data_IF_274846434532
#
_entry.id   IF_274846434532
#
_cell.length_a   1.000
_cell.length_b   1.000
_cell.length_c   1.000
_cell.angle_alpha   90.00
_cell.angle_beta   90.00
_cell.angle_gamma   90.00
#
_symmetry.space_group_name_H-M   'P 1'
#
loop_
_entity.id
_entity.type
_entity.pdbx_description
1 polymer ?
#
# COMPACT_ATOMS: atom_id res chain seq x y z
N UNK A 1 11.62 9.14 -28.36
CA UNK A 1 12.56 9.98 -27.28
C UNK A 1 12.30 9.28 -25.96
N UNK A 2 13.53 9.58 -25.32
CA UNK A 2 14.16 9.03 -24.20
C UNK A 2 13.20 8.75 -23.11
N UNK A 3 12.84 7.82 -22.00
CA UNK A 3 11.67 8.01 -21.26
C UNK A 3 12.20 8.98 -19.84
N UNK A 4 11.78 9.96 -19.86
CA UNK A 4 12.14 10.64 -17.93
C UNK A 4 12.50 9.91 -17.36
N UNK A 5 13.58 10.47 -15.95
CA UNK A 5 13.64 9.67 -15.29
C UNK A 5 12.68 9.74 -13.99
N UNK A 6 12.22 9.48 -13.29
CA UNK A 6 11.09 9.57 -12.20
C UNK A 6 11.56 9.31 -10.96
N UNK A 7 11.80 10.21 -9.85
CA UNK A 7 12.26 9.70 -8.05
C UNK A 7 10.91 10.51 -6.96
N UNK A 8 11.38 10.07 -6.30
CA UNK A 8 10.19 9.96 -5.27
C UNK A 8 11.42 11.41 -4.24
N UNK A 9 10.28 11.91 -4.30
CA UNK A 9 10.70 13.64 -3.53
C UNK A 9 9.77 13.60 -2.13
N UNK A 10 8.87 12.89 -1.65
CA UNK A 10 8.41 13.38 -0.64
C UNK A 10 7.42 11.90 -0.52
N UNK A 11 6.98 11.58 1.28
CA UNK A 11 6.37 10.93 1.70
C UNK A 11 5.33 10.82 2.26
N UNK A 12 4.27 10.16 2.75
CA UNK A 12 2.99 10.51 3.79
C UNK A 12 2.56 9.20 3.98
N UNK A 13 2.14 8.99 5.38
CA UNK A 13 1.73 7.66 5.63
C UNK A 13 0.88 7.74 7.24
N UNK A 14 -0.16 6.92 7.31
CA UNK A 14 -0.91 6.40 8.27
C UNK A 14 -0.71 5.04 8.32
N UNK A 15 -0.79 4.61 9.49
CA UNK A 15 -0.90 2.85 9.33
C UNK A 15 -1.28 2.58 10.53
N UNK A 16 -1.74 1.05 11.15
CA UNK A 16 -1.54 0.34 12.17
C UNK A 16 -0.22 0.94 13.59
N UNK A 17 0.37 1.15 12.81
CA UNK A 17 2.23 1.77 13.87
C UNK A 17 2.17 3.14 13.99
N UNK A 18 1.34 3.80 13.21
CA UNK A 18 1.86 5.33 13.57
C UNK A 18 0.77 6.36 12.44
N UNK A 19 0.75 7.71 12.70
CA UNK A 19 0.00 8.51 12.26
C UNK A 19 1.09 9.28 10.92
N UNK A 20 2.63 8.94 10.62
CA UNK A 20 3.44 9.58 9.93
C UNK A 20 4.24 8.19 9.46
N UNK A 21 5.29 9.05 8.60
CA UNK A 21 6.23 7.86 7.60
C UNK A 21 6.63 7.37 9.28
N UNK A 22 8.08 8.39 9.61
CA UNK A 22 8.41 8.35 11.04
C UNK A 22 8.15 7.36 12.28
N UNK A 23 7.15 7.77 12.72
CA UNK A 23 6.50 6.51 13.91
C UNK A 23 5.99 5.52 13.36
N UNK A 24 5.88 5.14 12.05
CA UNK A 24 5.05 3.62 11.59
C UNK A 24 6.72 3.30 10.98
N UNK A 25 7.69 3.31 10.50
CA UNK A 25 9.20 3.40 10.31
C UNK A 25 9.87 2.66 11.26
N UNK A 26 9.84 3.27 12.57
CA UNK A 26 10.30 2.69 14.27
C UNK A 26 9.25 1.84 14.55
N UNK A 27 8.06 1.79 14.25
CA UNK A 27 7.54 0.68 14.25
C UNK A 27 7.73 -0.83 13.43
N UNK A 28 8.39 -0.49 12.56
CA UNK A 28 8.60 -1.50 11.53
C UNK A 28 9.94 -2.14 12.45
N UNK A 29 11.03 -1.10 12.49
CA UNK A 29 12.52 -1.67 12.63
C UNK A 29 12.45 -2.34 14.39
N UNK A 30 11.18 -2.10 15.27
CA UNK A 30 11.04 -2.10 15.89
C UNK A 30 10.44 -3.86 16.16
N UNK A 31 10.15 -4.62 15.08
CA UNK A 31 9.11 -5.40 14.96
C UNK A 31 7.89 -5.39 15.92
N UNK A 32 7.45 -4.27 16.17
CA UNK A 32 6.00 -4.11 16.74
C UNK A 32 5.05 -4.58 15.96
N UNK A 33 4.00 -5.03 16.56
CA UNK A 33 2.67 -5.45 15.96
C UNK A 33 1.59 -4.29 16.31
N UNK A 34 0.86 -3.86 15.05
CA UNK A 34 0.08 -2.73 15.16
C UNK A 34 -1.51 -3.23 15.07
N UNK A 35 -1.63 -4.65 15.00
CA UNK A 35 -2.83 -5.42 15.34
C UNK A 35 -3.29 -5.86 17.09
N UNK A 36 -4.26 -5.58 17.10
CA UNK A 36 -4.90 -5.29 17.94
C UNK A 36 -6.62 -5.52 17.86
N UNK A 37 -7.62 -5.78 19.07
CA UNK A 37 -9.09 -6.22 19.27
C UNK A 37 -9.55 -4.36 18.50
N UNK A 38 -10.47 -4.59 17.66
CA UNK A 38 -11.42 -3.89 17.12
C UNK A 38 -12.23 -3.13 18.40
N UNK A 39 -12.14 -2.22 18.68
CA UNK A 39 -12.66 -0.90 19.35
C UNK A 39 -14.08 -0.71 19.60
N UNK A 40 -13.79 -0.01 17.73
CA UNK A 40 -15.11 0.87 17.56
C UNK A 40 -16.19 0.26 17.27
N UNK A 41 -16.39 -1.14 17.75
CA UNK A 41 -17.54 -1.25 16.96
C UNK A 41 -18.03 -2.76 18.06
N UNK A 42 -19.02 -3.29 17.93
CA UNK A 42 -19.46 -4.40 18.47
C UNK A 42 -19.31 -5.73 17.61
N UNK A 43 -18.12 -6.36 17.82
CA UNK A 43 -17.57 -8.03 16.79
C UNK A 43 -18.10 -8.96 17.28
N UNK A 44 -18.62 -9.09 18.62
CA UNK A 44 -19.43 -10.71 19.24
C UNK A 44 -19.24 -11.55 18.74
N UNK A 45 -20.77 -11.07 17.67
CA UNK A 45 -21.14 -11.96 16.58
C UNK A 45 -20.55 -12.67 15.59
N UNK A 46 -19.00 -11.73 15.62
CA UNK A 46 -18.26 -12.23 13.94
C UNK A 46 -17.27 -13.14 14.74
N UNK A 47 -16.79 -14.11 13.24
CA UNK A 47 -15.26 -14.96 13.70
C UNK A 47 -14.42 -14.10 13.87
N UNK A 48 -13.86 -12.96 13.80
CA UNK A 48 -12.70 -12.45 13.42
C UNK A 48 -13.20 -11.13 14.38
N UNK A 49 -12.23 -10.60 15.41
CA UNK A 49 -12.65 -9.47 16.56
C UNK A 49 -11.55 -8.82 16.80
N UNK A 50 -10.27 -8.58 15.25
CA UNK A 50 -9.33 -7.95 15.81
C UNK A 50 -8.91 -7.29 14.06
N UNK A 51 -8.09 -6.40 14.06
CA UNK A 51 -7.74 -5.77 12.95
C UNK A 51 -6.51 -5.05 13.30
N UNK A 52 -5.95 -4.41 11.92
CA UNK A 52 -5.04 -2.96 12.27
C UNK A 52 -5.35 -1.79 11.84
N UNK A 53 -6.11 -1.07 13.36
CA UNK A 53 -6.85 0.19 12.96
C UNK A 53 -5.73 1.39 13.29
N UNK A 54 -5.70 2.51 12.24
CA UNK A 54 -5.15 3.39 12.26
C UNK A 54 -5.39 4.41 13.91
N UNK A 55 -4.71 4.33 15.04
CA UNK A 55 -5.38 5.07 16.05
C UNK A 55 -3.70 6.15 16.55
N UNK A 56 -4.55 7.24 17.53
CA UNK A 56 -4.40 8.38 17.44
C UNK A 56 -4.29 9.60 16.48
N UNK A 57 -5.14 9.19 15.47
CA UNK A 57 -5.09 10.53 14.20
C UNK A 57 -6.01 11.03 14.46
N UNK A 58 -5.45 12.48 14.66
CA UNK A 58 -6.40 13.54 15.17
C UNK A 58 -6.40 14.23 13.93
N UNK A 59 -7.53 14.35 13.01
CA UNK A 59 -7.94 14.60 11.37
C UNK A 59 -8.26 16.42 11.54
N UNK A 60 -8.13 17.19 12.76
CA UNK A 60 -8.03 18.77 12.65
C UNK A 60 -7.09 19.26 11.95
N UNK A 61 -5.91 18.54 12.16
CA UNK A 61 -4.35 18.94 11.91
C UNK A 61 -4.19 18.71 10.48
N UNK A 62 -5.21 18.17 9.43
CA UNK A 62 -5.47 18.53 8.42
C UNK A 62 -6.77 18.87 7.50
N UNK A 63 -7.89 18.96 8.68
CA UNK A 63 -9.29 19.74 7.81
C UNK A 63 -10.10 20.10 9.16
N UNK A 64 -10.99 20.56 8.82
CA UNK A 64 -11.84 21.13 9.42
C UNK A 64 -12.80 20.04 10.17
N UNK A 65 -12.76 19.95 11.21
CA UNK A 65 -14.32 19.06 11.68
C UNK A 65 -15.76 19.40 10.90
N UNK A 66 -15.83 19.99 10.58
CA UNK A 66 -16.86 20.37 9.63
C UNK A 66 -17.34 19.57 8.53
N UNK A 67 -15.76 19.97 7.67
CA UNK A 67 -15.48 18.68 6.37
C UNK A 67 -15.30 17.08 6.13
N UNK A 68 -14.44 17.36 7.83
CA UNK A 68 -14.38 15.73 7.92
C UNK A 68 -15.77 14.63 8.20
N UNK A 69 -16.54 15.47 8.38
CA UNK A 69 -18.05 15.04 8.67
C UNK A 69 -18.92 14.38 7.34
N UNK A 70 -18.29 14.98 6.65
CA UNK A 70 -18.94 14.69 5.07
C UNK A 70 -18.25 13.83 4.59
N UNK A 71 -17.31 13.26 4.70
CA UNK A 71 -16.22 12.84 3.86
C UNK A 71 -15.80 10.89 4.90
N UNK A 72 -15.91 9.82 4.26
CA UNK A 72 -15.58 8.92 4.64
C UNK A 72 -14.23 8.78 4.87
N UNK A 73 -14.28 7.49 6.14
CA UNK A 73 -12.47 7.75 6.71
C UNK A 73 -10.92 7.47 5.70
N UNK A 74 -11.72 6.46 4.51
CA UNK A 74 -10.65 6.29 3.56
C UNK A 74 -10.34 7.81 2.75
N UNK A 75 -11.02 8.70 3.19
CA UNK A 75 -10.93 9.95 2.15
C UNK A 75 -9.99 10.92 3.46
N UNK A 76 -10.52 10.90 4.34
CA UNK A 76 -9.63 11.77 5.30
C UNK A 76 -7.95 11.31 5.29
N UNK A 77 -8.02 9.59 5.73
CA UNK A 77 -6.21 9.37 5.51
C UNK A 77 -5.67 9.59 4.35
N UNK A 78 -6.43 9.25 3.43
CA UNK A 78 -5.68 9.56 2.36
C UNK A 78 -4.85 11.28 1.68
N UNK A 79 -5.99 11.91 2.08
CA UNK A 79 -5.83 13.38 2.29
C UNK A 79 -4.53 13.76 3.59
N UNK A 80 -4.64 12.89 4.62
CA UNK A 80 -3.80 13.37 5.51
C UNK A 80 -2.48 12.39 4.84
N UNK A 81 -2.16 11.25 4.45
CA UNK A 81 -1.12 10.97 4.08
C UNK A 81 -0.56 11.42 2.81
N UNK A 82 -1.45 12.49 2.15
CA UNK A 82 -1.24 13.25 0.97
C UNK A 82 -0.67 14.81 1.13
N UNK A 83 -1.35 15.64 2.01
CA UNK A 83 -0.85 16.87 2.78
C UNK A 83 0.53 16.44 3.54
N UNK A 84 0.82 15.20 3.95
CA UNK A 84 2.12 14.60 4.87
C UNK A 84 3.30 15.15 3.27
N UNK A 85 3.01 14.35 2.22
CA UNK A 85 3.75 13.55 1.10
C UNK A 85 4.47 14.84 0.36
N UNK A 86 3.02 15.86 0.24
CA UNK A 86 3.27 17.39 -0.71
C UNK A 86 4.11 17.82 0.61
N UNK A 87 4.15 18.32 1.75
CA UNK A 87 4.63 18.98 2.73
C UNK A 87 6.44 18.34 2.97
N UNK A 88 6.57 16.98 3.22
CA UNK A 88 7.88 16.29 3.41
C UNK A 88 8.29 16.55 1.75
N UNK A 89 8.34 17.02 0.38
CA UNK A 89 8.75 16.83 -1.19
C UNK A 89 9.18 18.44 -0.50
N UNK A 90 8.72 19.39 -0.28
CA UNK A 90 9.17 20.60 -0.32
C UNK A 90 8.10 21.83 -1.85
N UNK A 91 7.58 20.77 -2.11
CA UNK A 91 6.85 21.28 -3.50
C UNK A 91 5.95 22.37 -3.02
N UNK A 92 6.11 23.03 -3.88
CA UNK A 92 5.49 25.11 -3.65
C UNK A 92 4.51 24.58 -5.31
N UNK A 93 3.13 25.10 -4.95
CA UNK A 93 1.91 24.93 -6.26
C UNK A 93 1.95 26.24 -6.16
N UNK A 94 1.86 27.20 -7.76
CA UNK A 94 1.89 27.98 -8.44
C UNK A 94 1.10 28.01 -10.33
N UNK A 95 1.12 29.35 -10.03
CA UNK A 95 0.08 29.70 -11.48
C UNK A 95 1.10 28.97 -12.60
N UNK A 96 2.32 28.93 -12.21
CA UNK A 96 3.34 28.63 -13.46
C UNK A 96 3.36 26.86 -13.64
N UNK A 97 3.16 26.34 -12.64
CA UNK A 97 3.21 24.74 -12.41
C UNK A 97 2.07 23.86 -12.16
N UNK A 98 0.79 24.36 -11.48
CA UNK A 98 -0.33 23.86 -11.00
C UNK A 98 -0.80 22.78 -12.40
N UNK A 99 -0.63 22.62 -13.40
CA UNK A 99 -0.86 22.01 -14.43
C UNK A 99 -0.04 20.97 -14.91
N UNK A 100 0.76 20.83 -14.12
CA UNK A 100 1.57 19.96 -14.37
C UNK A 100 1.67 18.96 -13.25
N UNK A 101 1.34 19.71 -12.43
CA UNK A 101 1.11 18.88 -10.95
C UNK A 101 -0.15 17.68 -11.01
N UNK A 102 -0.03 16.19 -11.39
CA UNK A 102 -1.44 15.76 -11.11
C UNK A 102 -1.50 15.23 -9.80
N UNK A 103 -2.24 14.07 -9.50
CA UNK A 103 -2.91 13.52 -8.57
C UNK A 103 -3.76 11.79 -8.81
N UNK A 104 -2.72 10.86 -8.17
CA UNK A 104 -3.67 9.15 -8.44
C UNK A 104 -3.42 9.29 -7.29
N UNK A 105 -4.76 8.69 -6.50
CA UNK A 105 -4.53 8.49 -5.21
C UNK A 105 -5.90 7.35 -5.36
N UNK A 106 -5.98 5.42 -4.87
CA UNK A 106 -7.18 4.70 -5.33
C UNK A 106 -7.60 4.08 -3.72
N UNK A 107 -8.60 3.35 -3.92
CA UNK A 107 -9.64 2.45 -2.85
C UNK A 107 -9.90 1.04 -3.25
N UNK A 108 -9.02 0.24 -2.61
CA UNK A 108 -10.18 -0.88 -3.15
C UNK A 108 -11.42 -0.78 -2.89
N UNK A 109 -11.91 -0.54 -1.99
CA UNK A 109 -13.44 -0.60 -1.65
C UNK A 109 -13.96 0.95 -1.60
N UNK A 110 -13.00 1.75 -0.86
CA UNK A 110 -13.86 3.30 -1.15
C UNK A 110 -14.27 3.34 0.32
N UNK A 111 -15.62 4.31 0.43
CA UNK A 111 -16.36 4.70 1.09
C UNK A 111 -17.17 3.45 1.92
N UNK A 112 -16.84 2.27 2.45
CA UNK A 112 -17.78 1.14 3.01
C UNK A 112 -18.15 1.27 3.89
N UNK A 113 -17.95 2.30 5.22
CA UNK A 113 -17.93 2.29 6.44
C UNK A 113 -19.55 3.72 6.09
N UNK A 114 -19.36 4.87 5.26
CA UNK A 114 -20.35 5.34 4.94
C UNK A 114 -21.59 4.70 3.95
N UNK A 115 -21.22 4.07 3.26
CA UNK A 115 -22.30 3.08 2.66
C UNK A 115 -23.56 2.39 3.46
N UNK A 116 -22.62 1.86 4.57
CA UNK A 116 -22.88 1.03 5.79
C UNK A 116 -24.13 1.59 6.09
N UNK A 117 -23.22 2.82 6.78
CA UNK A 117 -24.32 3.88 7.77
C UNK A 117 -25.53 4.51 7.11
N UNK A 118 -24.96 4.77 5.88
CA UNK A 118 -26.05 5.36 5.00
C UNK A 118 -27.21 4.51 4.72
N UNK A 119 -27.08 2.94 4.38
CA UNK A 119 -27.53 1.98 4.35
C UNK A 119 -29.11 1.48 5.54
N UNK A 120 -28.34 2.10 6.82
CA UNK A 120 -29.19 1.36 8.24
C UNK A 120 -29.89 2.70 7.73
N UNK A 121 -29.59 4.00 7.89
CA UNK A 121 -30.21 5.16 7.41
C UNK A 121 -31.99 5.37 7.01
N UNK A 122 -31.24 4.79 5.30
CA UNK A 122 -32.21 4.57 4.53
C UNK A 122 -33.45 3.57 4.81
N UNK A 123 -33.30 2.28 5.59
CA UNK A 123 -33.82 1.10 5.94
C UNK A 123 -34.54 1.57 7.15
N UNK A 124 -34.33 2.21 8.06
CA UNK A 124 -35.03 2.81 9.52
C UNK A 124 -35.33 4.25 9.66
N UNK A 125 -35.37 5.36 8.74
CA UNK A 125 -35.94 6.15 8.82
C UNK A 125 -36.51 6.78 6.98
N UNK A 126 -35.74 6.06 6.16
CA UNK A 126 -36.07 6.72 4.79
C UNK A 126 -35.41 7.29 4.27
N UNK A 127 -35.41 7.94 2.94
CA UNK A 127 -35.02 8.24 1.73
C UNK A 127 -34.68 9.55 1.97
N UNK A 128 -35.45 10.65 2.62
CA UNK A 128 -35.14 12.02 3.30
C UNK A 128 -33.64 12.10 4.13
N UNK A 129 -33.26 10.97 4.88
CA UNK A 129 -32.87 11.13 5.85
C UNK A 129 -31.16 10.74 5.43
N UNK A 130 -30.82 10.66 3.84
CA UNK A 130 -29.97 10.30 3.00
C UNK A 130 -29.01 11.47 3.18
N UNK A 131 -27.73 11.55 3.67
CA UNK A 131 -26.98 13.13 3.11
C UNK A 131 -26.93 13.18 1.99
N UNK A 132 -26.22 14.92 1.71
CA UNK A 132 -26.63 14.89 0.18
C UNK A 132 -25.05 14.72 -0.09
N UNK A 133 -24.07 14.39 1.06
CA UNK A 133 -22.46 14.27 0.72
C UNK A 133 -22.40 12.67 0.65
N UNK A 134 -22.92 12.25 0.42
CA UNK A 134 -23.25 10.50 0.74
C UNK A 134 -22.05 10.31 -0.62
N UNK A 135 -22.64 10.35 -1.79
CA UNK A 135 -21.92 9.99 -3.32
C UNK A 135 -20.57 11.11 -2.80
N UNK A 136 -20.28 11.93 -2.84
CA UNK A 136 -18.64 12.94 -3.13
C UNK A 136 -18.11 12.16 -2.01
N UNK A 137 -18.44 11.29 -0.84
CA UNK A 137 -18.27 11.49 0.60
C UNK A 137 -17.81 9.62 0.77
N UNK A 138 -18.10 8.90 -0.43
CA UNK A 138 -17.83 7.86 -0.45
C UNK A 138 -17.45 7.15 -1.50
N UNK A 139 -17.24 7.74 -3.18
CA UNK A 139 -16.80 7.43 -4.27
C UNK A 139 -15.24 7.62 -4.24
N UNK A 140 -14.51 6.50 -5.02
CA UNK A 140 -13.00 6.08 -4.33
C UNK A 140 -12.63 6.75 -5.10
N UNK A 141 -12.87 7.98 -6.33
CA UNK A 141 -12.01 9.35 -6.93
C UNK A 141 -11.45 10.58 -6.01
N UNK A 142 -12.35 10.64 -4.82
CA UNK A 142 -12.60 11.77 -3.92
C UNK A 142 -11.39 11.66 -3.47
N UNK A 143 -10.40 10.97 -3.24
CA UNK A 143 -9.02 11.93 -2.14
C UNK A 143 -8.60 12.24 -3.24
N UNK A 144 -8.27 11.48 -4.58
CA UNK A 144 -7.68 12.88 -5.80
C UNK A 144 -8.45 13.91 -5.96
N UNK A 145 -9.59 13.63 -6.55
CA UNK A 145 -10.47 15.18 -6.38
C UNK A 145 -10.32 16.42 -5.14
N UNK A 146 -10.34 15.85 -4.37
CA UNK A 146 -10.42 16.95 -2.85
C UNK A 146 -8.79 17.09 -2.69
N UNK A 147 -7.58 16.47 -2.90
CA UNK A 147 -6.58 16.98 -3.02
C UNK A 147 -5.85 17.81 -3.81
N UNK A 148 -6.41 17.72 -5.15
CA UNK A 148 -6.62 18.55 -6.91
C UNK A 148 -7.12 20.32 -6.42
N UNK A 149 -8.70 20.03 -6.05
CA UNK A 149 -9.67 20.89 -5.33
C UNK A 149 -8.57 22.08 -3.96
N UNK A 150 -8.01 21.54 -3.03
CA UNK A 150 -7.36 21.74 -1.71
C UNK A 150 -5.89 22.45 -2.41
N UNK A 151 -5.70 21.88 -2.92
CA UNK A 151 -3.90 22.35 -3.12
C UNK A 151 -4.36 23.05 -4.72
N UNK A 152 -4.94 23.42 -5.51
CA UNK A 152 -4.99 23.86 -6.83
C UNK A 152 -4.45 23.12 -8.27
N UNK A 153 -4.66 21.79 -7.91
CA UNK A 153 -3.46 20.75 -9.18
C UNK A 153 -4.27 20.74 -9.92
N UNK A 154 -3.82 20.87 -11.75
CA UNK A 154 -4.82 21.14 -12.61
C UNK A 154 -3.81 19.60 -13.77
N UNK A 155 -2.94 19.08 -13.42
CA UNK A 155 -2.59 17.82 -14.37
C UNK A 155 -3.65 16.90 -14.06
N UNK A 156 -2.97 15.35 -14.55
CA UNK A 156 -3.58 14.47 -14.37
C UNK A 156 -4.64 14.21 -13.17
N UNK A 157 -6.05 13.95 -13.41
CA UNK A 157 -6.61 13.49 -11.89
C UNK A 157 -7.48 12.38 -12.14
N UNK A 158 -7.17 11.08 -11.00
CA UNK A 158 -7.92 9.60 -11.23
C UNK A 158 -7.21 9.04 -10.42
N UNK A 159 -8.42 7.60 -10.35
CA UNK A 159 -7.97 6.85 -9.03
C UNK A 159 -8.05 5.24 -9.92
N UNK A 160 -7.18 4.76 -9.60
CA UNK A 160 -6.93 2.83 -10.42
C UNK A 160 -7.59 2.16 -8.90
N UNK A 161 -8.36 1.55 -9.03
CA UNK A 161 -8.82 0.28 -8.13
C UNK A 161 -8.69 -0.86 -8.93
N UNK A 162 -8.04 -1.66 -8.19
CA UNK A 162 -7.62 -2.57 -8.24
C UNK A 162 -7.39 -3.94 -6.92
N UNK A 163 -8.02 -4.23 -6.58
CA UNK A 163 -7.95 -4.51 -5.10
C UNK A 163 -7.05 -4.17 -4.06
N UNK A 164 -6.28 -5.10 -3.28
CA UNK A 164 -4.77 -5.65 -2.86
C UNK A 164 -3.90 -4.35 -3.69
N UNK A 165 -4.04 -4.37 -4.82
CA UNK A 165 -2.98 -3.99 -6.20
C UNK A 165 -2.61 -2.35 -6.14
N UNK A 166 -4.32 -1.72 -5.60
CA UNK A 166 -4.55 -0.54 -6.14
C UNK A 166 -3.73 0.63 -5.56
N UNK A 167 -2.81 0.83 -4.86
CA UNK A 167 -1.40 1.32 -4.97
C UNK A 167 -0.70 1.67 -5.17
N UNK A 168 -0.21 0.50 -5.46
CA UNK A 168 1.10 -0.45 -6.68
C UNK A 168 0.86 0.54 -8.11
N UNK A 169 -0.23 0.34 -8.38
CA UNK A 169 -0.87 0.55 -9.85
C UNK A 169 -1.19 2.10 -9.82
N UNK A 170 -1.61 3.11 -8.71
CA UNK A 170 -1.51 4.46 -8.71
C UNK A 170 -0.10 5.06 -9.04
N UNK A 171 0.90 4.26 -8.15
CA UNK A 171 2.21 4.56 -8.41
C UNK A 171 2.73 4.27 -9.45
N UNK A 172 2.41 3.73 -10.06
CA UNK A 172 3.29 2.59 -11.48
C UNK A 172 2.47 3.60 -12.32
N UNK A 173 1.64 3.51 -12.15
CA UNK A 173 0.45 4.79 -13.41
C UNK A 173 0.73 5.84 -13.42
N UNK A 174 0.92 6.77 -12.23
CA UNK A 174 1.50 8.03 -12.62
C UNK A 174 2.99 8.14 -12.93
N UNK A 175 4.29 7.14 -12.32
CA UNK A 175 5.32 7.42 -12.66
C UNK A 175 5.43 7.18 -14.41
N UNK A 176 4.49 6.80 -15.17
CA UNK A 176 4.26 6.44 -16.63
C UNK A 176 4.02 8.06 -17.48
N UNK A 177 2.32 8.62 -16.28
CA UNK A 177 2.06 9.62 -16.94
C UNK A 177 3.19 10.82 -16.80
N UNK A 178 5.01 10.75 -16.02
CA UNK A 178 5.76 11.40 -15.83
C UNK A 178 7.01 11.27 -16.70
N UNK A 179 6.92 9.99 -17.03
CA UNK A 179 7.84 9.11 -17.81
C UNK A 179 7.45 9.93 -19.44
N UNK A 180 6.64 9.56 -19.89
CA UNK A 180 5.87 10.08 -20.85
C UNK A 180 5.38 11.19 -21.11
N UNK A 181 5.78 12.32 -20.20
CA UNK A 181 5.83 14.06 -20.06
C UNK A 181 4.41 14.83 -20.04
N UNK A 182 3.33 13.61 -19.46
CA UNK A 182 2.31 14.10 -19.79
C UNK A 182 1.92 14.81 -18.15
N UNK A 183 2.87 14.63 -17.36
CA UNK A 183 3.09 15.69 -15.82
C UNK A 183 4.74 15.72 -15.19
N UNK A 184 4.54 16.47 -14.58
CA UNK A 184 6.22 16.79 -14.08
C UNK A 184 6.33 16.43 -12.75
N UNK A 185 4.87 15.97 -12.03
CA UNK A 185 4.86 15.71 -10.54
C UNK A 185 3.62 14.97 -10.33
N UNK A 186 3.96 14.36 -10.00
CA UNK A 186 2.26 13.65 -9.22
C UNK A 186 2.01 13.12 -8.53
N UNK A 187 1.03 13.29 -7.24
CA UNK A 187 1.01 12.56 -5.87
C UNK A 187 0.25 11.43 -5.97
N UNK A 188 0.75 10.19 -5.78
CA UNK A 188 0.21 8.81 -5.76
C UNK A 188 0.26 8.05 -4.77
N UNK A 189 -0.39 7.38 -4.96
CA UNK A 189 -0.76 6.28 -3.47
C UNK A 189 -2.64 5.40 -3.43
N UNK A 190 -2.45 5.00 -1.97
CA UNK A 190 -3.40 4.44 -1.91
C UNK A 190 -4.20 4.54 -0.53
N UNK A 191 -5.64 4.57 -0.35
CA UNK A 191 -6.41 4.72 1.16
C UNK A 191 -6.69 3.34 1.49
N UNK A 192 -7.16 3.29 2.76
CA UNK A 192 -8.34 2.49 3.37
C UNK A 192 -9.24 2.30 4.19
N UNK A 193 -10.26 2.29 4.33
CA UNK A 193 -11.11 2.22 5.48
C UNK A 193 -12.15 1.01 5.37
N UNK A 194 -11.20 -0.48 6.01
CA UNK A 194 -12.37 -1.44 5.91
C UNK A 194 -12.75 -1.90 7.39
N UNK A 195 -12.40 -1.72 8.22
CA UNK A 195 -12.44 -2.29 9.66
C UNK A 195 -13.62 -1.92 10.15
N UNK A 196 -15.03 -2.47 9.05
CA UNK A 196 -16.24 -1.60 9.34
C UNK A 196 -17.04 -3.28 9.52
N UNK A 197 -18.58 -3.46 9.99
CA UNK A 197 -19.10 -4.38 10.00
C UNK A 197 -19.41 -5.05 8.73
N UNK A 198 -19.50 -4.49 7.19
CA UNK A 198 -19.20 -5.05 5.66
C UNK A 198 -18.25 -5.78 5.91
N UNK A 199 -17.34 -5.08 5.80
CA UNK A 199 -15.60 -5.49 5.92
C UNK A 199 -15.50 -6.58 6.29
N UNK A 200 -15.16 -6.68 7.79
CA UNK A 200 -14.98 -7.81 9.03
C UNK A 200 -15.82 -9.28 8.27
N UNK A 201 -17.10 -8.68 8.42
CA UNK A 201 -18.27 -9.79 7.97
C UNK A 201 -17.92 -10.28 6.05
N UNK A 202 -17.77 -9.49 5.68
CA UNK A 202 -17.47 -10.19 3.75
C UNK A 202 -16.16 -11.15 3.68
N UNK A 203 -15.16 -10.44 4.13
CA UNK A 203 -14.00 -11.38 4.06
C UNK A 203 -14.23 -12.25 5.17
N UNK A 204 -15.05 -12.66 6.56
CA UNK A 204 -14.96 -13.13 7.11
C UNK A 204 -15.69 -14.30 6.70
N UNK A 205 -17.34 -14.24 6.03
CA UNK A 205 -17.71 -14.69 5.24
C UNK A 205 -16.97 -16.08 3.68
N UNK A 206 -16.02 -14.80 3.46
CA UNK A 206 -15.08 -15.52 2.58
C UNK A 206 -13.83 -16.33 3.22
N UNK A 207 -13.95 -16.53 4.33
CA UNK A 207 -12.78 -17.09 5.36
C UNK A 207 -11.98 -17.02 4.71
N UNK A 208 -11.35 -15.95 4.44
CA UNK A 208 -10.03 -15.41 4.28
C UNK A 208 -9.28 -14.28 5.55
N UNK A 209 -10.05 -13.96 6.46
CA UNK A 209 -9.52 -13.37 7.60
C UNK A 209 -9.09 -14.62 8.55
N UNK A 210 -7.97 -14.38 9.15
CA UNK A 210 -7.48 -15.13 10.75
C UNK A 210 -8.39 -14.82 11.73
N UNK A 211 -9.01 -16.23 12.21
CA UNK A 211 -9.25 -16.63 14.02
C UNK A 211 -8.89 -16.14 14.78
N UNK A 212 -7.50 -16.03 15.27
CA UNK A 212 -7.03 -16.11 15.97
C UNK A 212 -7.35 -14.85 17.24
N UNK A 213 -8.01 -14.48 17.55
CA UNK A 213 -9.05 -14.06 18.61
C UNK A 213 -7.97 -14.10 19.56
N UNK A 214 -7.57 -14.81 20.29
CA UNK A 214 -6.87 -14.73 21.54
C UNK A 214 -5.23 -14.14 21.81
N UNK A 215 -4.89 -14.60 20.64
CA UNK A 215 -3.66 -13.96 19.95
C UNK A 215 -3.41 -12.77 19.22
N UNK A 216 -4.07 -11.91 18.82
CA UNK A 216 -4.24 -10.83 17.63
C UNK A 216 -2.92 -10.21 17.06
N UNK A 217 -1.78 -10.39 18.20
CA UNK A 217 -0.50 -9.62 17.30
C UNK A 217 0.21 -10.95 16.59
N UNK A 218 -0.30 -11.40 16.54
CA UNK A 218 0.67 -12.89 16.68
C UNK A 218 -0.16 -13.57 15.17
N UNK A 219 -1.41 -12.87 14.93
CA UNK A 219 -2.48 -13.31 13.81
C UNK A 219 -1.93 -13.35 12.33
N UNK A 220 -0.86 -12.01 12.36
CA UNK A 220 -0.75 -11.68 10.72
C UNK A 220 0.94 -13.01 10.72
N UNK A 221 1.15 -13.74 9.94
CA UNK A 221 2.23 -14.53 10.41
C UNK A 221 3.06 -15.10 9.05
N UNK A 222 3.04 -13.87 7.95
CA UNK A 222 3.14 -14.75 6.42
C UNK A 222 4.30 -16.41 6.83
N UNK A 223 4.06 -17.34 5.85
CA UNK A 223 5.05 -18.29 5.50
C UNK A 223 5.32 -18.97 6.54
N UNK A 224 4.58 -18.68 7.72
CA UNK A 224 4.62 -19.72 9.30
C UNK A 224 3.35 -20.61 8.94
N UNK A 225 3.99 -22.04 9.59
CA UNK A 225 3.01 -22.74 8.84
C UNK A 225 1.53 -22.90 9.89
N UNK A 226 1.20 -22.55 10.61
CA UNK A 226 0.35 -21.78 11.51
C UNK A 226 -0.68 -20.58 11.07
N UNK A 227 -0.26 -20.29 9.80
CA UNK A 227 -1.02 -19.33 9.40
C UNK A 227 -2.43 -19.38 9.17
N UNK A 228 -3.63 -18.50 8.97
CA UNK A 228 -4.73 -19.24 8.77
C UNK A 228 -5.64 -17.94 8.54
N UNK A 229 -4.85 -16.62 7.44
CA UNK A 229 -5.49 -16.03 7.22
C UNK A 229 -4.72 -14.67 6.85
N UNK A 230 -5.03 -13.90 6.36
CA UNK A 230 -4.54 -12.28 6.57
C UNK A 230 -5.80 -11.43 7.52
N UNK A 231 -4.88 -10.53 8.42
CA UNK A 231 -5.45 -9.89 9.47
C UNK A 231 -5.80 -8.29 8.31
N UNK A 232 -7.14 -7.60 8.39
CA UNK A 232 -7.66 -6.90 7.70
C UNK A 232 -7.19 -5.30 8.35
N UNK A 233 -6.86 -4.48 7.93
CA UNK A 233 -6.27 -3.10 8.44
C UNK A 233 -6.72 -2.32 7.40
N UNK A 234 -6.60 -0.90 8.34
CA UNK A 234 -6.79 0.40 7.59
C UNK A 234 -5.64 1.31 7.62
N UNK A 235 -5.25 2.24 6.67
CA UNK A 235 -4.42 3.49 6.45
C UNK A 235 -4.07 3.64 5.20
N UNK A 236 -3.45 4.93 4.98
CA UNK A 236 -3.12 4.81 3.81
C UNK A 236 -1.63 5.43 3.27
N UNK A 237 -0.98 5.66 2.28
CA UNK A 237 0.62 5.79 1.63
C UNK A 237 0.26 6.84 0.85
N UNK A 238 1.01 8.00 0.61
CA UNK A 238 0.81 8.46 -0.39
C UNK A 238 2.85 8.69 -0.54
N UNK A 239 2.95 9.18 -1.99
CA UNK A 239 4.69 9.26 -2.04
C UNK A 239 3.98 10.66 -3.62
N UNK A 240 5.18 11.77 -3.69
CA UNK A 240 5.14 12.95 -4.79
C UNK A 240 6.51 12.04 -5.40
N UNK A 241 5.72 12.01 -6.85
CA UNK A 241 6.60 11.07 -7.92
C UNK A 241 7.20 12.86 -8.43
N UNK A 242 8.34 12.59 -8.98
CA UNK A 242 8.66 14.21 -9.63
C UNK A 242 9.94 13.77 -10.44
N UNK A 243 9.66 14.30 -12.31
CA UNK A 243 10.75 14.18 -13.29
C UNK A 243 11.61 14.22 -12.34
N UNK A 244 13.03 13.79 -12.96
CA UNK A 244 14.28 14.33 -11.97
C UNK A 244 15.30 15.58 -12.38
N UNK A 245 14.74 16.09 -13.49
CA UNK A 245 15.49 17.59 -13.85
C UNK A 245 14.89 18.45 -12.99
N UNK A 246 13.76 18.25 -12.88
CA UNK A 246 12.61 18.99 -12.16
C UNK A 246 12.81 19.32 -10.70
N UNK A 247 13.06 17.82 -10.49
CA UNK A 247 13.36 17.91 -8.59
C UNK A 247 14.42 18.32 -8.59
N UNK A 248 15.69 18.19 -9.31
CA UNK A 248 17.48 18.87 -9.00
C UNK A 248 17.15 20.18 -9.46
N UNK A 249 16.39 21.02 -10.39
CA UNK A 249 16.23 22.51 -10.54
C UNK A 249 15.54 22.96 -9.37
N UNK A 250 14.87 22.62 -8.42
CA UNK A 250 14.32 23.39 -7.56
C UNK A 250 15.32 22.94 -6.37
N UNK A 251 15.92 21.91 -6.76
CA UNK A 251 16.90 21.25 -5.16
C UNK A 251 16.39 20.59 -3.98
N UNK A 252 15.02 19.75 -4.69
CA UNK A 252 14.51 18.49 -4.07
C UNK A 252 15.47 17.45 -3.02
N UNK A 253 14.70 16.99 -2.43
CA UNK A 253 15.47 15.79 -1.27
C UNK A 253 14.77 14.96 -2.51
N UNK A 254 15.51 13.91 -2.88
CA UNK A 254 15.59 12.79 -3.85
C UNK A 254 15.90 11.36 -2.60
N UNK A 255 14.73 10.65 -2.69
CA UNK A 255 14.92 9.53 -1.44
C UNK A 255 15.23 8.41 -2.40
N UNK A 256 14.57 8.27 -3.33
CA UNK A 256 14.81 7.11 -4.41
C UNK A 256 14.82 6.90 -5.66
N UNK A 257 14.92 5.80 -6.84
CA UNK A 257 14.47 6.69 -8.19
C UNK A 257 13.16 5.48 -8.07
N UNK A 258 12.01 5.71 -8.67
CA UNK A 258 11.13 4.39 -9.55
C UNK A 258 11.93 4.33 -10.89
N UNK A 259 11.92 3.06 -10.55
CA UNK A 259 13.19 2.68 -12.43
C UNK A 259 12.19 1.42 -12.97
N UNK A 260 11.49 0.93 -12.68
CA UNK A 260 10.20 0.17 -13.43
C UNK A 260 8.67 -0.34 -12.59
N UNK A 261 8.44 -0.34 -13.25
CA UNK A 261 6.75 -1.05 -12.92
C UNK A 261 6.14 -2.30 -13.83
N UNK A 262 5.81 -2.78 -13.50
CA UNK A 262 5.28 -4.21 -14.26
C UNK A 262 3.71 -4.26 -13.65
N UNK A 263 3.09 -5.29 -14.76
CA UNK A 263 1.82 -5.35 -14.53
C UNK A 263 1.62 -7.04 -15.13
N UNK A 264 0.31 -7.73 -14.52
CA UNK A 264 0.04 -8.90 -15.15
C UNK A 264 -1.24 -9.17 -14.73
N UNK A 265 -2.02 -10.26 -15.28
CA UNK A 265 -3.21 -11.12 -15.17
C UNK A 265 -2.93 -12.38 -14.84
N UNK A 266 -3.71 -12.84 -13.67
CA UNK A 266 -3.46 -14.48 -13.41
C UNK A 266 -4.40 -15.28 -14.43
N UNK A 267 -5.41 -14.73 -14.65
CA UNK A 267 -6.18 -15.08 -15.54
C UNK A 267 -7.58 -16.37 -15.22
N UNK A 268 -7.21 -16.76 -13.80
CA UNK A 268 -7.29 -18.31 -13.15
C UNK A 268 -8.64 -18.37 -12.50
N UNK A 269 -8.57 -17.66 -11.34
CA UNK A 269 -9.55 -17.13 -9.99
C UNK A 269 -9.87 -16.35 -9.85
N UNK A 270 -11.46 -16.14 -9.04
CA UNK A 270 -11.46 -14.70 -8.56
C UNK A 270 -11.02 -14.05 -6.98
N UNK A 271 -10.18 -15.52 -6.47
CA UNK A 271 -9.92 -14.55 -5.06
C UNK A 271 -8.30 -15.95 -4.64
N UNK A 272 -7.69 -16.75 -5.46
CA UNK A 272 -6.84 -17.52 -5.39
C UNK A 272 -5.45 -17.40 -6.70
N UNK A 273 -4.55 -17.11 -6.22
CA UNK A 273 -3.33 -17.19 -6.93
C UNK A 273 -3.20 -18.69 -7.51
N UNK A 274 -2.75 -18.79 -8.77
CA UNK A 274 -2.03 -19.79 -9.21
C UNK A 274 -1.14 -20.71 -8.30
N UNK A 275 -1.20 -21.92 -8.35
CA UNK A 275 -0.19 -22.92 -7.25
C UNK A 275 1.47 -22.14 -7.54
N UNK A 276 1.70 -22.62 -8.97
CA UNK A 276 3.13 -21.76 -9.36
C UNK A 276 3.25 -20.75 -8.96
N UNK A 277 2.48 -19.53 -8.88
CA UNK A 277 2.49 -18.21 -9.02
C UNK A 277 3.20 -17.75 -10.22
N UNK A 278 2.67 -18.30 -11.79
CA UNK A 278 2.87 -17.95 -12.92
C UNK A 278 2.39 -16.47 -13.06
N UNK A 279 1.22 -15.89 -12.23
CA UNK A 279 1.08 -14.33 -12.59
C UNK A 279 2.10 -13.28 -11.95
N UNK A 280 2.17 -13.81 -10.36
CA UNK A 280 3.28 -12.91 -9.85
C UNK A 280 4.95 -12.90 -10.82
N UNK A 281 5.33 -13.67 -10.95
CA UNK A 281 6.24 -13.90 -11.57
C UNK A 281 6.42 -13.34 -12.86
N UNK A 282 5.17 -13.18 -13.84
CA UNK A 282 5.34 -12.79 -14.97
C UNK A 282 5.31 -10.83 -14.89
N UNK A 283 4.76 -10.35 -13.67
CA UNK A 283 4.38 -9.26 -13.47
C UNK A 283 6.31 -8.65 -12.42
N UNK A 284 6.60 -9.25 -11.79
CA UNK A 284 8.02 -9.22 -11.65
C UNK A 284 8.69 -9.29 -12.65
N UNK A 285 8.93 -10.14 -13.46
CA UNK A 285 10.08 -10.20 -15.00
C UNK A 285 9.86 -9.02 -15.65
N UNK A 286 8.37 -8.60 -15.65
CA UNK A 286 7.65 -6.99 -16.51
C UNK A 286 8.16 -6.03 -15.59
N UNK A 287 8.44 -6.11 -14.30
CA UNK A 287 9.00 -4.90 -13.99
C UNK A 287 10.49 -4.58 -14.09
N UNK A 288 10.88 -5.86 -13.63
CA UNK A 288 12.44 -5.92 -14.04
C UNK A 288 13.21 -5.40 -15.49
N UNK A 289 12.19 -5.77 -16.37
CA UNK A 289 12.82 -5.27 -17.78
C UNK A 289 12.46 -4.14 -18.16
N UNK A 290 11.15 -3.55 -17.72
CA UNK A 290 11.06 -1.95 -17.49
C UNK A 290 12.07 -0.89 -17.10
N UNK A 291 12.56 -1.82 -15.61
CA UNK A 291 13.90 -0.94 -14.92
C UNK A 291 14.76 -1.61 -15.68
N UNK A 292 15.20 -2.14 -16.87
CA UNK A 292 16.53 -2.24 -17.56
C UNK A 292 17.37 -3.10 -16.33
N UNK A 293 16.66 -3.84 -15.13
CA UNK A 293 17.63 -4.46 -13.89
C UNK A 293 17.42 -5.92 -14.62
N UNK A 294 18.89 -6.81 -13.84
CA UNK A 294 19.14 -8.30 -14.19
C UNK A 294 18.48 -8.50 -12.46
N UNK A 295 18.02 -10.09 -12.60
CA UNK A 295 17.51 -10.46 -11.41
C UNK A 295 18.66 -10.31 -10.55
N UNK A 296 19.57 -10.82 -10.64
CA UNK A 296 20.96 -10.57 -9.96
C UNK A 296 21.40 -9.40 -8.81
N UNK A 297 20.90 -8.30 -9.56
CA UNK A 297 20.84 -6.84 -8.72
C UNK A 297 19.98 -6.44 -8.02
N UNK A 298 18.90 -7.25 -7.42
CA UNK A 298 18.31 -7.23 -6.80
C UNK A 298 18.44 -7.52 -5.62
N UNK A 299 18.45 -6.42 -4.34
CA UNK A 299 19.03 -6.73 -3.17
C UNK A 299 17.64 -7.67 -1.71
N UNK A 300 16.85 -6.79 -2.06
CA UNK A 300 15.24 -6.61 -0.93
C UNK A 300 14.23 -6.80 -1.85
N UNK A 301 13.33 -7.62 -1.65
CA UNK A 301 11.65 -7.60 -1.60
C UNK A 301 10.74 -7.60 -0.61
N UNK A 302 9.88 -6.44 -0.45
CA UNK A 302 8.89 -6.40 -0.07
C UNK A 302 7.55 -7.12 -0.51
N UNK A 303 7.35 -8.45 -0.09
CA UNK A 303 6.73 -9.29 -0.66
C UNK A 303 5.34 -8.69 -0.26
N UNK A 304 4.52 -9.18 -1.09
CA UNK A 304 3.16 -9.30 -0.81
C UNK A 304 2.27 -10.26 0.22
N UNK A 305 2.88 -11.42 0.86
CA UNK A 305 2.95 -12.36 1.46
C UNK A 305 1.74 -11.64 2.74
N UNK A 306 0.60 -12.33 2.53
CA UNK A 306 -0.64 -11.63 3.23
C UNK A 306 -0.97 -12.48 4.53
N UNK A 307 -0.32 -13.70 4.60
CA UNK A 307 -0.65 -14.82 5.81
C UNK A 307 -1.34 -15.61 5.68
N UNK A 308 -1.97 -15.79 3.83
CA UNK A 308 -2.87 -17.11 3.68
C UNK A 308 -1.91 -17.76 3.29
N UNK A 309 -2.78 -19.11 3.24
CA UNK A 309 -1.94 -20.45 3.03
C UNK A 309 -1.32 -21.06 1.71
N UNK A 310 -2.11 -20.47 0.26
CA UNK A 310 -1.70 -20.54 -0.74
C UNK A 310 -1.03 -19.22 -1.48
N UNK A 311 -1.38 -18.26 -0.97
CA UNK A 311 -0.91 -17.19 -1.62
C UNK A 311 0.54 -16.74 -0.83
N UNK A 312 1.31 -17.17 0.41
CA UNK A 312 2.40 -17.12 0.44
C UNK A 312 3.28 -17.79 -0.05
N UNK A 313 2.87 -19.63 -0.26
CA UNK A 313 3.78 -20.30 -1.02
C UNK A 313 3.54 -19.98 -2.79
N UNK A 314 2.67 -19.45 -3.31
CA UNK A 314 3.01 -19.17 -4.84
C UNK A 314 3.89 -17.67 -4.77
N UNK A 315 3.80 -16.60 -3.81
CA UNK A 315 4.57 -16.01 -3.84
C UNK A 315 6.46 -16.54 -4.19
N UNK A 316 5.90 -17.38 -2.89
CA UNK A 316 8.04 -18.18 -2.85
C UNK A 316 8.09 -18.77 -4.33
N UNK A 317 7.56 -19.29 -5.11
CA UNK A 317 7.54 -20.23 -6.06
C UNK A 317 7.90 -18.97 -7.15
N UNK A 318 7.14 -18.02 -7.50
CA UNK A 318 7.09 -17.11 -7.98
C UNK A 318 8.63 -16.26 -8.34
N UNK A 319 9.09 -16.02 -6.93
CA UNK A 319 10.18 -15.51 -6.71
C UNK A 319 11.67 -16.69 -6.95
N UNK A 320 11.27 -17.94 -6.54
CA UNK A 320 12.35 -18.87 -6.95
C UNK A 320 12.47 -18.99 -8.78
N UNK A 321 11.14 -19.11 -9.32
CA UNK A 321 11.15 -18.61 -10.44
C UNK A 321 11.88 -17.82 -11.80
N UNK A 322 11.48 -16.55 -10.65
CA UNK A 322 12.33 -15.53 -11.20
C UNK A 322 13.99 -15.39 -11.06
N UNK A 323 14.35 -15.37 -9.85
CA UNK A 323 15.82 -15.07 -9.59
C UNK A 323 16.59 -16.37 -9.57
N UNK A 324 16.22 -17.38 -9.73
CA UNK A 324 16.81 -18.81 -9.61
C UNK A 324 17.55 -18.86 -7.89
N UNK A 325 19.06 -19.00 -8.57
CA UNK A 325 20.28 -18.74 -7.20
C UNK A 325 20.54 -17.77 -6.91
N UNK A 326 19.45 -16.76 -6.96
CA UNK A 326 19.76 -15.66 -6.65
C UNK A 326 19.07 -15.43 -5.77
N UNK A 327 17.45 -15.90 -5.66
CA UNK A 327 16.44 -15.92 -4.90
C UNK A 327 17.29 -16.32 -3.11
N UNK A 328 17.94 -17.07 -3.30
CA UNK A 328 18.63 -17.27 -1.74
C UNK A 328 19.27 -16.55 -1.29
N UNK A 329 20.16 -15.62 -2.43
CA UNK A 329 21.05 -14.47 -1.65
C UNK A 329 20.18 -13.21 -1.39
N UNK A 330 19.35 -12.38 -1.81
CA UNK A 330 18.45 -11.46 -1.52
C UNK A 330 17.56 -11.79 -0.14
N UNK A 331 17.34 -10.82 0.52
CA UNK A 331 16.30 -10.74 1.53
C UNK A 331 14.97 -10.41 0.98
N UNK A 332 14.14 -11.03 1.70
CA UNK A 332 12.46 -10.98 1.34
C UNK A 332 11.50 -11.17 3.09
N UNK A 333 11.00 -9.55 2.81
CA UNK A 333 10.06 -9.80 3.77
C UNK A 333 8.39 -9.54 3.72
N UNK A 334 7.94 -9.41 4.84
CA UNK A 334 6.23 -8.96 4.89
C UNK A 334 6.40 -8.31 6.06
N UNK A 335 5.93 -6.84 5.28
CA UNK A 335 5.94 -5.96 6.72
C UNK A 335 4.25 -6.37 7.01
N UNK A 336 3.30 -6.78 6.11
CA UNK A 336 1.98 -7.13 6.83
C UNK A 336 2.27 -8.17 8.10
N UNK A 337 3.16 -8.71 8.23
CA UNK A 337 2.90 -9.17 9.72
C UNK A 337 3.11 -8.17 10.87
N UNK A 338 3.38 -7.18 10.65
CA UNK A 338 3.05 -5.85 11.69
C UNK A 338 1.99 -4.84 11.46
N UNK A 339 1.91 -4.63 10.04
CA UNK A 339 0.60 -3.42 9.69
C UNK A 339 -0.94 -4.03 9.53
N UNK A 340 -0.49 -5.66 9.19
CA UNK A 340 -1.99 -6.00 8.77
C UNK A 340 -1.60 -6.03 7.35
N UNK A 341 -2.70 -6.53 6.55
CA UNK A 341 -3.31 -6.09 5.26
C UNK A 341 -4.36 -4.96 4.86
N UNK A 342 -3.56 -3.84 4.46
CA UNK A 342 -4.17 -2.19 4.22
C UNK A 342 -4.83 -2.77 2.90
N UNK A 343 -5.52 -3.19 2.06
CA UNK A 343 -5.75 -3.87 0.81
C UNK A 343 -5.27 -2.68 -0.17
N UNK A 344 -6.34 -1.59 -0.90
CA UNK A 344 -6.13 -0.94 -1.40
C UNK A 344 -4.71 0.39 -1.26
N UNK A 345 -4.69 0.61 0.11
CA UNK A 345 -3.08 1.00 0.71
C UNK A 345 -2.18 0.23 0.72
N UNK A 346 -2.04 -0.85 0.59
CA UNK A 346 -1.10 -1.53 1.07
C UNK A 346 0.12 -1.89 0.33
N UNK A 347 0.11 -1.56 -1.20
CA UNK A 347 1.01 -1.19 -1.72
C UNK A 347 1.46 -0.05 -2.07
N UNK A 348 0.88 0.94 -1.54
CA UNK A 348 1.68 2.45 -1.54
C UNK A 348 2.18 2.41 -0.17
N UNK A 349 1.78 1.97 0.56
CA UNK A 349 2.65 1.81 2.55
C UNK A 349 4.16 1.22 2.18
N UNK A 350 4.33 -0.46 1.56
CA UNK A 350 4.84 -1.01 1.19
C UNK A 350 5.85 -0.42 0.35
N UNK A 351 5.30 0.51 -0.56
CA UNK A 351 6.65 1.07 -1.68
C UNK A 351 7.24 2.13 -0.53
N UNK A 352 6.70 2.84 0.31
CA UNK A 352 7.17 3.80 1.63
C UNK A 352 8.12 2.60 2.22
N UNK A 353 8.05 1.60 2.65
CA UNK A 353 8.94 0.72 3.24
C UNK A 353 10.12 0.13 2.56
N UNK A 354 10.09 0.10 1.41
CA UNK A 354 10.69 -0.30 0.31
C UNK A 354 12.12 0.88 -0.06
N UNK A 355 11.32 2.04 0.08
CA UNK A 355 12.47 3.38 -0.21
C UNK A 355 13.38 3.91 1.42
N UNK A 356 12.21 3.43 2.22
CA UNK A 356 13.26 3.59 3.61
C UNK A 356 14.36 2.52 3.97
N UNK A 357 14.17 1.20 3.45
CA UNK A 357 15.27 0.46 3.51
C UNK A 357 15.74 0.43 2.31
N UNK A 358 16.36 1.19 1.16
CA UNK A 358 17.02 1.61 0.48
C UNK A 358 17.89 3.12 1.32
N UNK A 359 16.98 3.66 1.89
CA UNK A 359 17.95 4.83 2.70
C UNK A 359 18.81 4.04 3.85
N UNK A 360 17.93 3.12 4.66
CA UNK A 360 18.85 3.18 5.64
C UNK A 360 19.57 1.58 6.23
N UNK A 361 19.85 1.02 4.38
CA UNK A 361 20.41 -0.10 4.40
C UNK A 361 19.83 -0.80 5.39
N UNK A 362 18.68 -1.39 5.70
CA UNK A 362 17.94 -2.49 6.20
C UNK A 362 17.17 -2.92 5.75
N UNK A 363 16.87 -4.18 5.52
CA UNK A 363 15.88 -5.20 5.40
C UNK A 363 14.76 -5.41 6.47
N UNK A 364 13.22 -4.85 6.65
CA UNK A 364 12.16 -4.94 7.81
C UNK A 364 11.96 -6.31 8.00
N UNK A 365 11.91 -6.97 9.17
CA UNK A 365 11.04 -8.37 9.54
C UNK A 365 10.10 -8.53 8.67
N UNK A 366 10.11 -9.79 8.76
CA UNK A 366 9.21 -11.06 9.02
C UNK A 366 8.40 -10.96 10.32
N UNK A 367 7.88 -10.41 11.35
CA UNK A 367 7.77 -10.99 12.54
C UNK A 367 6.75 -12.25 12.80
N UNK A 368 6.68 -12.89 13.72
CA UNK A 368 5.97 -14.28 14.29
C UNK A 368 5.72 -15.47 13.06
N UNK A 369 7.06 -15.20 12.41
CA UNK A 369 7.55 -16.38 11.57
C UNK A 369 8.37 -17.77 12.77
N UNK A 370 7.67 -17.98 13.19
CA UNK A 370 8.44 -19.18 14.14
C UNK A 370 8.92 -20.53 13.78
N UNK A 371 7.95 -21.60 12.60
CA UNK A 371 7.76 -22.28 12.39
C UNK A 371 7.66 -22.04 10.41
N UNK A 372 8.77 -21.82 9.63
CA UNK A 372 8.14 -21.46 8.23
C UNK A 372 7.88 -22.90 7.83
N UNK A 373 6.90 -22.66 6.79
CA UNK A 373 6.22 -23.88 6.17
C UNK A 373 7.17 -24.42 5.28
N UNK A 374 6.68 -25.62 4.43
CA UNK A 374 7.02 -26.64 3.58
C UNK A 374 7.62 -25.76 2.22
N UNK A 375 8.86 -25.46 1.87
CA UNK A 375 9.49 -24.96 0.37
C UNK A 375 9.66 -23.25 0.89
N UNK A 376 9.13 -22.80 2.30
CA UNK A 376 9.75 -21.53 2.42
C UNK A 376 11.12 -21.44 3.03
N UNK A 377 12.21 -21.82 2.25
CA UNK A 377 13.64 -21.74 2.57
C UNK A 377 14.76 -20.34 2.20
N UNK A 378 13.82 -19.50 1.60
CA UNK A 378 14.10 -17.95 1.63
C UNK A 378 14.61 -17.30 2.58
N UNK A 379 15.52 -16.19 2.31
CA UNK A 379 15.85 -15.56 3.44
C UNK A 379 14.32 -14.40 3.88
N UNK A 380 13.71 -14.85 4.24
CA UNK A 380 12.48 -14.22 4.74
C UNK A 380 12.41 -13.11 5.84
N UNK A 381 13.80 -13.00 6.44
CA UNK A 381 14.18 -12.19 8.03
C UNK A 381 13.18 -12.33 8.73
N UNK A 382 13.30 -13.76 9.31
CA UNK A 382 12.74 -13.80 10.64
C UNK A 382 12.88 -13.10 11.88
N UNK A 383 11.87 -12.09 12.18
CA UNK A 383 11.25 -12.21 13.57
C UNK A 383 12.41 -10.66 13.98
N UNK A 384 13.47 -10.96 13.15
CA UNK A 384 14.14 -9.84 13.22
C UNK A 384 14.85 -8.78 12.10
N UNK A 385 14.96 -7.28 11.77
CA UNK A 385 15.69 -6.70 11.12
C UNK A 385 16.74 -7.02 10.33
N UNK A 386 17.49 -7.21 9.37
CA UNK A 386 18.78 -7.17 8.89
C UNK A 386 19.28 -6.17 8.11
N UNK A 387 19.95 -5.70 8.85
CA UNK A 387 21.50 -4.71 8.25
C UNK A 387 21.75 -5.34 6.85
N UNK A 388 21.39 -4.79 5.95
CA UNK A 388 22.55 -4.92 4.27
C UNK A 388 22.88 -4.50 3.40
N UNK A 389 23.20 -3.96 2.73
CA UNK A 389 23.15 -3.23 1.46
C UNK A 389 22.26 -3.44 0.58
N UNK A 390 21.71 -2.33 0.07
CA UNK A 390 20.36 -2.47 -0.60
C UNK A 390 20.37 -1.24 -1.51
N UNK A 391 21.06 -1.62 -2.90
CA UNK A 391 20.92 -0.58 -4.06
C UNK A 391 19.40 -1.01 -4.79
N UNK A 392 19.04 -2.10 -5.66
CA UNK A 392 17.91 -1.99 -5.49
C UNK A 392 16.41 -3.14 -4.93
N UNK A 393 15.21 -2.38 -4.57
CA UNK A 393 14.47 -2.82 -3.89
C UNK A 393 13.54 -3.21 -4.72
N UNK A 394 12.30 -4.75 -4.67
CA UNK A 394 11.45 -4.58 -4.97
C UNK A 394 10.19 -4.58 -4.35
N UNK A 395 8.53 -3.36 -4.60
CA UNK A 395 7.54 -4.22 -3.36
C UNK A 395 7.17 -4.57 -5.06
N UNK A 396 5.83 -5.98 -4.60
CA UNK A 396 5.24 -6.64 -4.64
C UNK A 396 3.57 -6.52 -4.45
N UNK A 397 2.65 -6.76 -4.74
CA UNK A 397 1.29 -6.78 -5.09
C UNK A 397 0.21 -7.14 -5.47
N UNK A 398 -0.47 -8.30 -4.93
CA UNK A 398 -0.86 -9.30 -5.54
C UNK A 398 -2.42 -9.48 -5.33
N UNK A 399 -3.49 -8.86 -5.94
CA UNK A 399 -4.95 -8.44 -5.57
C UNK A 399 -5.98 -9.65 -6.43
N UNK A 400 -6.99 -9.94 -5.21
CA UNK A 400 -8.18 -9.78 -5.62
C UNK A 400 -8.54 -9.98 -6.99
N UNK A 401 -8.73 -10.71 -7.78
CA UNK A 401 -9.17 -10.79 -9.58
C UNK A 401 -8.32 -11.09 -10.35
N UNK A 402 -6.82 -11.43 -9.79
CA UNK A 402 -5.89 -11.87 -10.61
C UNK A 402 -4.89 -10.74 -11.00
N UNK A 403 -5.34 -9.61 -10.24
CA UNK A 403 -4.11 -8.58 -10.68
C UNK A 403 -2.88 -8.21 -10.01
N UNK A 404 -2.19 -8.09 -10.96
CA UNK A 404 -0.49 -8.21 -10.28
C UNK A 404 0.48 -6.64 -10.47
N UNK A 405 0.84 -6.25 -9.18
CA UNK A 405 1.74 -4.87 -9.28
C UNK A 405 2.77 -5.22 -8.80
N UNK A 406 4.10 -5.05 -9.68
CA UNK A 406 5.42 -4.81 -9.30
C UNK A 406 5.73 -3.86 -9.18
N UNK A 407 6.72 -2.84 -8.15
CA UNK A 407 7.62 -1.72 -8.56
C UNK A 407 8.86 -1.79 -7.84
N UNK A 408 9.78 -1.11 -8.77
CA UNK A 408 11.49 -1.56 -8.92
C UNK A 408 11.63 -0.02 -8.53
N UNK A 409 12.12 0.13 -7.33
CA UNK A 409 13.21 1.15 -6.44
C UNK A 409 14.64 1.13 -6.51
N UNK A 410 15.43 1.81 -7.16
CA UNK A 410 16.70 2.19 -6.76
C UNK A 410 17.22 3.04 -5.87
N UNK A 411 18.37 2.72 -5.56
CA UNK A 411 18.94 4.02 -4.31
C UNK A 411 19.70 5.15 -5.01
N UNK A 412 19.43 6.49 -5.03
CA UNK A 412 19.64 7.72 -5.62
C UNK A 412 21.06 8.26 -5.10
N UNK A 413 22.18 7.91 -6.22
CA UNK A 413 23.43 8.09 -5.53
C UNK A 413 23.98 9.87 -6.09
N UNK A 414 22.65 10.39 -6.78
CA UNK A 414 23.31 11.64 -6.96
C UNK A 414 22.99 11.64 -8.96
#
# INVERSE_FOLDING_TARGET
MSRRRVVITGMGMLSPLGVDVPSSWQGILAGRSGIAPIEHMDLSAFSTRFGGSVRGFDVEQYMSAKEARKLDLFIQYGLAASYQAVRDSGLEVTDANRERIGVAIGSGIGGLTNIENTCRSLFEQGPRRISPFFVPGSVINMVSGFLSINLGLQGPNYAITTACTTGTHNIGMAARNIAYGEADVMVAGGSEMATCGLGIGGFGAARALSTRNDEPARASRPWDRDRDGFVLSDGAGAVVLEELEHAKARGARIYAELVGFGMSGDAFHMTAPPEDGAGAARCMKNALRDAGVNPEQVDYINAHGTSTPAGDIAEISAVKSIFGEHAYKLSMSSTKSMTGHLLGAAGAVEAIFCILALRDQVAPPTINLDNPDEGCDLDLVANRLKERSIEVAVSNSFGFGGTNGSLVFRRFNG
#
